data_IF_621047509412
#
_entry.id   IF_621047509412
#
_cell.length_a   1.000
_cell.length_b   1.000
_cell.length_c   1.000
_cell.angle_alpha   90.00
_cell.angle_beta   90.00
_cell.angle_gamma   90.00
#
_symmetry.space_group_name_H-M   'P 1'
#
loop_
_entity.id
_entity.type
_entity.pdbx_description
1 polymer ?
#
# COMPACT_ATOMS: atom_id res chain seq x y z
N UNK A 1 1.36 2.03 9.96
CA UNK A 1 2.71 2.10 8.91
C UNK A 1 3.56 0.92 9.42
N UNK A 2 3.58 -0.08 7.93
CA UNK A 2 4.35 -1.12 8.03
C UNK A 2 5.70 -0.77 7.23
N UNK A 3 7.22 -1.15 7.06
CA UNK A 3 8.04 -1.18 6.37
C UNK A 3 9.02 -2.08 6.25
N UNK A 4 9.77 -1.93 5.52
CA UNK A 4 10.97 -3.05 4.84
C UNK A 4 11.76 -2.47 4.15
N UNK A 5 13.27 -2.42 5.11
CA UNK A 5 14.06 -1.40 4.63
C UNK A 5 13.39 0.18 4.55
N UNK A 6 13.85 0.68 3.41
CA UNK A 6 13.08 2.29 3.17
C UNK A 6 11.72 2.23 2.67
N UNK A 7 10.87 1.02 1.85
CA UNK A 7 9.82 0.47 1.42
C UNK A 7 8.47 1.22 2.47
N UNK A 8 8.03 1.91 1.98
CA UNK A 8 6.80 2.05 3.33
C UNK A 8 5.28 2.12 2.82
N UNK A 9 4.77 0.91 4.06
CA UNK A 9 3.03 1.25 3.42
C UNK A 9 2.45 2.02 4.50
N UNK A 10 1.43 2.45 4.48
CA UNK A 10 0.61 2.53 5.41
C UNK A 10 -0.84 2.38 5.01
N UNK A 11 -1.28 1.65 5.74
CA UNK A 11 -2.42 0.17 5.53
C UNK A 11 -3.58 1.33 6.58
N UNK A 12 -4.98 1.34 5.47
CA UNK A 12 -6.14 1.75 6.20
C UNK A 12 -7.48 0.85 5.51
N UNK A 13 -7.69 0.33 6.95
CA UNK A 13 -9.17 -0.44 6.77
C UNK A 13 -10.02 0.38 6.91
N UNK A 14 -10.84 0.07 5.39
CA UNK A 14 -12.10 1.09 4.68
C UNK A 14 -13.21 0.46 4.83
N UNK A 15 -14.84 0.73 4.42
CA UNK A 15 -15.75 0.52 4.20
C UNK A 15 -16.05 0.52 2.66
N UNK A 16 -15.28 1.52 1.83
CA UNK A 16 -15.19 1.40 0.63
C UNK A 16 -14.43 2.31 0.11
N UNK A 17 -13.73 2.81 -1.22
CA UNK A 17 -12.57 3.37 -1.52
C UNK A 17 -12.63 4.16 -2.73
N UNK A 18 -12.78 4.85 -3.38
CA UNK A 18 -11.75 4.87 -4.86
C UNK A 18 -10.84 6.00 -4.82
N UNK A 19 -10.43 6.15 -6.23
CA UNK A 19 -9.28 7.25 -6.62
C UNK A 19 -9.89 7.92 -7.84
N UNK A 20 -9.63 8.86 -7.88
CA UNK A 20 -10.69 9.74 -8.84
C UNK A 20 -9.80 10.44 -9.60
N UNK A 21 -9.98 10.82 -10.78
CA UNK A 21 -8.42 11.73 -11.70
C UNK A 21 -9.83 12.90 -12.64
N UNK A 22 -9.88 13.43 -13.24
CA UNK A 22 -10.61 14.59 -13.66
C UNK A 22 -11.53 14.19 -13.77
N UNK A 23 -12.56 14.08 -12.52
CA UNK A 23 -13.78 13.56 -12.69
C UNK A 23 -14.03 12.14 -12.53
N UNK A 24 -13.20 10.93 -13.34
CA UNK A 24 -12.98 9.91 -13.17
C UNK A 24 -12.66 9.06 -12.06
N UNK A 25 -13.62 7.78 -12.02
CA UNK A 25 -13.19 7.09 -11.05
C UNK A 25 -12.50 5.56 -11.75
N UNK A 26 -11.10 5.95 -11.54
CA UNK A 26 -9.98 5.14 -11.95
C UNK A 26 -9.64 3.99 -11.40
N UNK A 27 -10.40 3.94 -10.11
CA UNK A 27 -9.90 2.31 -8.95
C UNK A 27 -11.17 2.65 -7.67
N UNK A 28 -11.56 1.50 -7.25
CA UNK A 28 -12.82 1.76 -6.49
C UNK A 28 -12.67 0.29 -5.97
N UNK A 29 -12.87 -0.04 -4.82
CA UNK A 29 -13.11 -1.27 -3.58
C UNK A 29 -14.35 -0.70 -2.88
N UNK A 30 -14.98 -2.23 -2.44
CA UNK A 30 -15.81 -2.28 -1.53
C UNK A 30 -15.16 -2.01 0.28
N UNK A 31 -15.40 -3.08 0.93
CA UNK A 31 -14.95 -3.21 2.23
C UNK A 31 -13.34 -3.64 1.93
N UNK A 32 -12.40 -3.35 2.30
CA UNK A 32 -10.99 -3.61 2.26
C UNK A 32 -10.37 -2.85 2.94
N UNK A 33 -8.68 -2.61 2.34
CA UNK A 33 -7.75 -1.78 2.57
C UNK A 33 -7.06 -1.16 1.76
N UNK A 34 -7.01 0.14 2.04
CA UNK A 34 -6.18 0.98 1.51
C UNK A 34 -4.66 1.03 1.59
N UNK A 35 -4.16 1.28 0.30
CA UNK A 35 -2.19 0.64 1.04
C UNK A 35 -1.99 1.66 0.22
N UNK A 36 -1.16 3.10 0.66
CA UNK A 36 -0.44 3.78 0.28
C UNK A 36 1.50 3.67 0.60
N UNK A 37 1.98 3.16 -1.05
CA UNK A 37 3.19 2.57 -0.85
C UNK A 37 3.95 3.94 -1.41
N UNK A 38 4.93 3.66 -0.61
CA UNK A 38 6.30 4.46 -1.11
C UNK A 38 7.92 4.05 -1.09
N UNK A 39 7.83 3.86 -2.03
CA UNK A 39 9.41 2.87 -2.28
C UNK A 39 10.80 3.93 -2.37
N UNK A 40 11.35 3.35 -1.61
CA UNK A 40 12.85 3.99 -1.47
C UNK A 40 14.07 3.58 -2.22
N UNK A 41 15.55 4.47 -2.31
CA UNK A 41 16.35 3.93 -2.91
C UNK A 41 17.01 3.12 -2.39
N UNK A 42 17.18 2.35 -3.43
CA UNK A 42 17.85 0.71 -2.98
C UNK A 42 17.31 -0.48 -2.49
N UNK A 43 15.65 0.06 -2.65
CA UNK A 43 14.59 -1.18 -2.52
C UNK A 43 14.32 -2.32 -3.86
N UNK A 44 14.11 -3.49 -3.73
CA UNK A 44 14.37 -4.67 -4.04
C UNK A 44 12.88 -5.01 -4.31
N UNK A 45 12.90 -6.11 -5.30
CA UNK A 45 11.66 -7.25 -5.23
C UNK A 45 11.56 -7.79 -4.22
N UNK A 46 12.75 -8.26 -3.48
CA UNK A 46 12.25 -8.89 -2.10
C UNK A 46 11.70 -8.13 -0.90
N UNK A 47 12.20 -6.93 -1.13
CA UNK A 47 11.39 -5.63 -0.39
C UNK A 47 10.00 -5.91 -0.30
N UNK A 48 9.37 -5.76 -1.74
CA UNK A 48 8.07 -5.21 -1.98
C UNK A 48 7.31 -7.03 -1.57
N UNK A 49 7.99 -7.47 -1.99
CA UNK A 49 7.30 -9.05 -1.75
C UNK A 49 7.25 -9.01 -0.22
N UNK A 50 7.68 -8.75 0.79
CA UNK A 50 7.95 -9.00 1.75
C UNK A 50 6.62 -8.21 2.11
N UNK A 51 6.63 -6.70 1.57
CA UNK A 51 5.46 -6.13 2.04
C UNK A 51 4.22 -6.75 1.61
N UNK A 52 3.81 -6.89 0.31
CA UNK A 52 2.94 -7.63 -0.49
C UNK A 52 2.19 -8.61 0.56
N UNK A 53 3.26 -9.66 1.17
CA UNK A 53 2.80 -10.86 2.28
C UNK A 53 2.45 -10.37 3.12
N UNK A 54 2.94 -9.14 3.96
CA UNK A 54 2.82 -8.39 5.56
C UNK A 54 1.24 -7.80 5.40
N UNK A 55 1.07 -6.90 3.89
CA UNK A 55 -0.59 -6.67 4.05
C UNK A 55 -1.48 -7.65 3.79
N UNK A 56 -1.30 -8.80 3.53
CA UNK A 56 -2.37 -9.52 3.04
C UNK A 56 -2.46 -10.38 4.14
N UNK A 57 -2.08 -10.59 5.58
CA UNK A 57 -1.83 -11.19 6.55
C UNK A 57 -2.13 -10.70 8.03
N UNK A 58 -2.06 -9.05 7.72
CA UNK A 58 -2.13 -8.06 8.72
C UNK A 58 -3.45 -7.99 9.50
N UNK A 59 -3.48 -8.71 10.99
CA UNK A 59 -4.39 -8.94 11.63
C UNK A 59 -5.42 -7.15 11.79
N UNK A 60 -6.01 -6.58 10.72
CA UNK A 60 -6.88 -5.67 11.23
C UNK A 60 -8.13 -5.38 11.06
N UNK A 61 -8.69 -6.68 10.67
CA UNK A 61 -10.16 -6.97 10.66
C UNK A 61 -10.72 -7.75 11.79
N UNK A 62 -11.72 -6.99 12.42
CA UNK A 62 -12.64 -7.49 13.69
C UNK A 62 -13.08 -8.77 13.25
N UNK A 63 -12.93 -10.12 14.38
CA UNK A 63 -13.37 -11.13 14.28
C UNK A 63 -14.93 -11.17 14.88
N UNK A 64 -15.75 -12.43 15.35
CA UNK A 64 -16.77 -12.72 15.70
C UNK A 64 -17.31 -12.02 17.44
N UNK A 65 -16.03 -12.07 18.09
CA UNK A 65 -16.12 -11.39 19.39
C UNK A 65 -15.15 -9.63 19.48
N UNK A 66 -15.16 -9.01 17.83
CA UNK A 66 -14.73 -8.05 17.85
C UNK A 66 -13.48 -7.43 18.10
N UNK A 67 -12.40 -8.49 18.44
CA UNK A 67 -10.86 -8.38 17.85
C UNK A 67 -10.38 -8.41 16.94
N UNK A 68 -9.07 -7.91 16.48
CA UNK A 68 -8.95 -7.74 15.49
C UNK A 68 -7.81 -8.94 14.97
N UNK A 69 -7.99 -9.80 14.43
CA UNK A 69 -8.00 -11.64 14.56
C UNK A 69 -7.65 -11.56 12.99
N UNK A 70 -8.84 -11.11 11.64
CA UNK A 70 -8.62 -11.43 10.61
C UNK A 70 -7.86 -10.54 9.54
N UNK A 71 -7.62 -10.89 8.83
CA UNK A 71 -6.65 -10.95 7.42
C UNK A 71 -8.01 -9.93 6.35
N UNK A 72 -7.17 -9.05 5.30
CA UNK A 72 -8.37 -9.03 4.57
C UNK A 72 -8.20 -10.34 3.42
N UNK A 73 -7.69 -11.40 3.49
CA UNK A 73 -7.75 -12.68 2.89
C UNK A 73 -9.05 -13.15 3.37
N UNK A 74 -8.84 -13.21 4.86
CA UNK A 74 -9.78 -13.94 5.65
C UNK A 74 -11.33 -12.97 5.36
N UNK A 75 -11.33 -12.22 5.02
CA UNK A 75 -12.79 -11.16 5.03
C UNK A 75 -13.18 -10.85 3.38
N UNK A 76 -12.25 -11.58 2.73
CA UNK A 76 -12.43 -11.35 1.27
C UNK A 76 -12.55 -10.39 0.62
N UNK A 77 -11.37 -8.84 1.80
CA UNK A 77 -11.78 -8.19 1.14
C UNK A 77 -10.85 -7.31 0.06
N UNK A 78 -11.14 -5.80 -0.31
CA UNK A 78 -10.58 -5.78 -1.64
C UNK A 78 -9.30 -5.22 -1.47
N UNK A 79 -8.57 -4.45 -1.97
CA UNK A 79 -7.34 -3.67 -1.88
C UNK A 79 -7.09 -2.08 -3.19
N UNK A 80 -6.97 -1.20 -2.43
CA UNK A 80 -6.66 -0.02 -2.96
C UNK A 80 -5.44 0.16 -3.07
N UNK A 81 -4.70 -0.04 -3.90
CA UNK A 81 -3.41 0.66 -3.73
C UNK A 81 -2.47 1.70 -4.76
N UNK A 82 -2.32 2.62 -3.58
CA UNK A 82 -1.65 4.31 -4.39
C UNK A 82 -0.10 4.30 -3.99
N UNK A 83 0.76 4.71 -5.03
CA UNK A 83 1.83 5.12 -4.65
C UNK A 83 2.04 6.32 -4.55
N UNK A 84 2.76 6.61 -3.39
CA UNK A 84 2.54 8.26 -2.46
C UNK A 84 4.46 8.15 -2.07
N UNK A 85 4.79 8.66 -2.64
CA UNK A 85 6.26 9.43 -2.48
C UNK A 85 6.36 10.00 -1.42
N UNK A 86 5.72 11.24 -0.73
CA UNK A 86 5.77 11.91 0.26
C UNK A 86 5.98 10.93 1.75
N UNK A 87 5.52 8.98 1.63
CA UNK A 87 5.77 8.60 3.08
C UNK A 87 7.24 8.58 3.17
N UNK A 88 8.26 8.73 2.24
CA UNK A 88 9.92 8.95 2.15
C UNK A 88 9.86 10.22 2.75
N UNK A 89 9.29 11.59 3.36
CA UNK A 89 9.57 12.84 3.62
C UNK A 89 10.65 12.90 4.94
N UNK A 90 11.62 13.62 4.45
CA UNK A 90 12.57 13.73 6.00
C UNK A 90 12.90 15.05 6.77
N UNK A 91 12.32 15.52 7.45
CA UNK A 91 12.17 16.92 7.61
C UNK A 91 13.35 17.14 9.50
N UNK A 92 14.14 16.41 9.36
CA UNK A 92 14.93 16.25 10.48
C UNK A 92 15.98 17.24 10.25
N UNK A 93 16.12 17.95 9.10
CA UNK A 93 17.20 19.01 8.77
C UNK A 93 16.05 20.81 8.32
N UNK A 94 14.87 20.67 9.03
CA UNK A 94 14.35 21.75 9.07
C UNK A 94 12.71 21.66 8.67
N UNK A 95 12.14 22.37 7.99
CA UNK A 95 10.47 22.39 8.21
C UNK A 95 10.09 22.20 6.58
N UNK A 96 10.96 21.89 5.50
CA UNK A 96 10.41 21.39 4.46
C UNK A 96 11.08 20.19 4.74
N UNK A 97 10.15 19.18 4.31
CA UNK A 97 10.48 17.86 4.11
C UNK A 97 11.52 17.60 2.68
N UNK A 98 12.34 16.25 3.07
CA UNK A 98 13.70 15.88 1.96
C UNK A 98 12.97 14.79 1.82
N UNK A 99 12.86 14.11 -0.01
CA UNK A 99 12.51 13.15 -0.19
C UNK A 99 13.65 12.92 -1.35
N UNK A 100 14.95 13.08 -0.72
CA UNK A 100 15.94 12.11 -1.18
C UNK A 100 15.82 10.37 -1.19
N UNK A 101 15.31 9.89 -0.15
CA UNK A 101 14.79 8.62 0.19
C UNK A 101 14.22 8.20 -0.31
N UNK A 102 13.41 8.67 -1.26
CA UNK A 102 12.63 8.24 -2.68
C UNK A 102 13.53 7.98 -3.63
N UNK A 103 13.04 6.41 -4.27
CA UNK A 103 13.29 6.81 -5.71
C UNK A 103 13.14 6.96 -6.63
N UNK A 104 13.69 6.84 -7.71
CA UNK A 104 13.44 7.70 -9.04
C UNK A 104 12.18 7.20 -9.25
N UNK A 105 11.46 8.09 -10.51
CA UNK A 105 10.19 7.33 -10.79
C UNK A 105 9.60 6.28 -11.49
N UNK A 106 11.07 5.61 -12.25
CA UNK A 106 10.89 4.64 -12.89
C UNK A 106 11.30 3.57 -11.99
N UNK A 107 12.13 4.01 -11.55
CA UNK A 107 12.47 2.51 -10.58
C UNK A 107 11.08 2.52 -9.38
N UNK A 108 10.83 3.42 -9.02
CA UNK A 108 9.52 3.69 -7.91
C UNK A 108 8.34 2.62 -8.77
N UNK A 109 7.95 3.31 -9.80
CA UNK A 109 7.29 2.86 -10.97
C UNK A 109 7.04 1.21 -11.20
N UNK A 110 8.35 0.34 -11.26
CA UNK A 110 8.80 -1.22 -11.61
C UNK A 110 8.32 -1.74 -10.12
N UNK A 111 8.89 -1.17 -8.53
CA UNK A 111 8.70 -1.79 -7.58
C UNK A 111 7.24 -1.34 -7.21
N UNK A 112 6.25 -0.89 -7.36
CA UNK A 112 5.26 -0.66 -7.41
C UNK A 112 4.16 -1.50 -7.87
N UNK A 113 4.68 -2.00 -9.09
CA UNK A 113 3.90 -2.55 -10.44
C UNK A 113 4.20 -4.47 -9.39
N UNK A 114 5.30 -4.34 -9.23
CA UNK A 114 5.85 -5.65 -8.72
C UNK A 114 5.10 -6.38 -7.30
N UNK A 115 4.77 -5.43 -6.07
CA UNK A 115 4.07 -5.35 -5.14
C UNK A 115 2.80 -5.41 -5.83
N UNK A 116 1.78 -4.56 -6.44
CA UNK A 116 0.71 -5.15 -6.98
C UNK A 116 0.65 -6.18 -7.68
N UNK A 117 1.54 -6.76 -8.67
CA UNK A 117 1.82 -7.76 -9.07
C UNK A 117 1.50 -9.16 -7.74
N UNK A 118 2.13 -9.33 -6.78
CA UNK A 118 2.26 -9.71 -5.59
C UNK A 118 0.90 -10.12 -4.78
N UNK A 119 -0.07 -9.10 -5.07
CA UNK A 119 -1.36 -9.02 -4.37
C UNK A 119 -2.44 -10.11 -5.27
N UNK A 120 -2.38 -9.74 -6.67
CA UNK A 120 -3.28 -10.21 -7.14
C UNK A 120 -3.28 -12.23 -7.37
N UNK A 121 -2.52 -12.55 -7.21
CA UNK A 121 -2.94 -14.49 -6.84
C UNK A 121 -3.44 -14.67 -5.70
N UNK A 122 -3.70 -13.61 -4.77
CA UNK A 122 -4.45 -13.81 -3.77
C UNK A 122 -5.76 -13.92 -4.12
N UNK A 123 -6.49 -13.52 -5.14
CA UNK A 123 -7.81 -13.81 -5.98
C UNK A 123 -8.46 -12.30 -5.60
N UNK A 124 -7.90 -11.49 -4.33
CA UNK A 124 -9.05 -10.47 -3.82
C UNK A 124 -9.21 -9.15 -5.10
N UNK A 125 -10.06 -8.58 -5.11
CA UNK A 125 -10.10 -7.45 -5.98
C UNK A 125 -9.25 -6.35 -5.87
N UNK A 126 -8.00 -6.35 -6.74
CA UNK A 126 -7.09 -4.97 -6.55
C UNK A 126 -7.40 -3.95 -7.49
N UNK A 127 -7.83 -2.90 -6.62
CA UNK A 127 -7.79 -1.72 -7.57
C UNK A 127 -6.55 -1.04 -7.50
N UNK A 128 -5.91 -0.01 -8.39
CA UNK A 128 -4.75 0.82 -8.13
C UNK A 128 -5.14 2.55 -8.38
N UNK A 129 -4.65 3.16 -7.43
CA UNK A 129 -4.99 4.63 -7.45
C UNK A 129 -4.17 5.17 -9.11
N UNK A 130 -3.93 6.50 -9.49
CA UNK A 130 -3.00 7.20 -10.13
C UNK A 130 -1.75 7.89 -9.37
#
# INVERSE_FOLDING_TARGET
>A
MISSRTVRAVVQRVSEASCRVNGETVGAIGPGLVVLLGVGVGDTETDADYLADKVLNLRVFPDEVGQMNRSVLDVSGGLLVVSQFTLLGDVRKGRRPSYSGAAPPEEASRLYEHFVSGLRPSGLPVATGV
#
